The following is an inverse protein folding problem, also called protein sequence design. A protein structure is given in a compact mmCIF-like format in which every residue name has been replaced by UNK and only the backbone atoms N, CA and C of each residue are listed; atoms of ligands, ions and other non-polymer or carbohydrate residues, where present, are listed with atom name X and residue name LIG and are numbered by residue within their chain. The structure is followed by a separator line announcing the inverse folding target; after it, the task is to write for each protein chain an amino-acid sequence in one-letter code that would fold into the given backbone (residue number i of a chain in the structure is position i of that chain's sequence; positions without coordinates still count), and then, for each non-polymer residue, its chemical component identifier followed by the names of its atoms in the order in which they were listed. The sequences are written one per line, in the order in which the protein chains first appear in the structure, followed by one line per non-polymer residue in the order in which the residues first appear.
data_IF_950558382363
#
_entry.id   IF_950558382363
#
_cell.length_a   1.000
_cell.length_b   1.000
_cell.length_c   1.000
_cell.angle_alpha   90.00
_cell.angle_beta   90.00
_cell.angle_gamma   90.00
#
_symmetry.space_group_name_H-M   'P 1'
#
loop_
_entity.id
_entity.type
_entity.pdbx_description
1 polymer ?
#
# COMPACT_ATOMS: atom_id res chain seq x y z
N UNK A 1 -25.35 20.99 -6.98
CA UNK A 1 -24.19 19.28 -7.42
C UNK A 1 -24.48 18.43 -6.40
N UNK A 2 -24.43 18.98 -5.29
CA UNK A 2 -24.80 18.49 -3.89
C UNK A 2 -25.87 18.05 -2.98
N UNK A 3 -27.08 18.94 -3.77
CA UNK A 3 -28.19 18.72 -3.12
C UNK A 3 -28.85 17.13 -2.69
N UNK A 4 -28.91 16.42 -3.69
CA UNK A 4 -29.20 15.10 -2.95
C UNK A 4 -28.17 14.31 -1.77
N UNK A 5 -27.52 14.79 -1.47
CA UNK A 5 -26.84 14.35 -0.46
C UNK A 5 -27.18 14.37 0.89
N UNK A 6 -27.84 15.76 0.96
CA UNK A 6 -28.37 16.29 1.82
C UNK A 6 -29.50 16.10 2.57
N UNK A 7 -30.63 16.08 1.37
CA UNK A 7 -31.79 14.84 1.70
C UNK A 7 -31.81 13.53 1.98
N UNK A 8 -30.07 12.94 1.80
CA UNK A 8 -30.46 11.66 2.77
C UNK A 8 -29.48 11.14 3.13
N UNK A 9 -29.21 11.61 4.83
CA UNK A 9 -28.36 11.27 5.54
C UNK A 9 -27.36 9.78 5.15
N UNK A 10 -28.28 8.73 5.07
CA UNK A 10 -28.29 7.13 4.82
C UNK A 10 -27.01 7.22 3.60
N UNK A 11 -27.15 7.83 2.17
CA UNK A 11 -26.39 7.87 1.16
C UNK A 11 -25.15 8.84 1.65
N UNK A 12 -25.75 9.76 2.29
CA UNK A 12 -24.12 10.82 2.78
C UNK A 12 -22.92 9.55 3.33
N UNK A 13 -23.34 9.34 4.10
CA UNK A 13 -22.74 8.08 5.67
C UNK A 13 -22.19 6.98 4.56
N UNK A 14 -22.95 6.29 3.57
CA UNK A 14 -22.48 5.27 2.69
C UNK A 14 -21.14 5.55 1.86
N UNK A 15 -21.80 7.25 1.12
CA UNK A 15 -20.52 7.54 0.17
C UNK A 15 -19.14 7.63 0.99
N UNK A 16 -19.35 8.56 1.92
CA UNK A 16 -18.11 8.89 3.05
C UNK A 16 -17.58 7.51 3.69
N UNK A 17 -18.62 6.39 3.66
CA UNK A 17 -17.88 4.88 4.54
C UNK A 17 -17.22 4.43 3.09
N UNK A 18 -17.30 4.53 1.96
CA UNK A 18 -16.94 3.51 0.57
C UNK A 18 -15.57 4.76 0.57
N UNK A 19 -15.39 5.65 0.81
CA UNK A 19 -14.30 6.41 0.56
C UNK A 19 -13.18 6.60 1.73
N UNK A 20 -13.68 6.34 2.67
CA UNK A 20 -13.00 5.91 3.97
C UNK A 20 -12.40 4.51 3.87
N UNK A 21 -12.96 3.48 3.35
CA UNK A 21 -12.33 2.32 3.35
C UNK A 21 -11.52 1.91 1.33
N UNK A 22 -11.69 3.07 0.69
CA UNK A 22 -10.81 2.91 -0.43
C UNK A 22 -9.49 3.61 0.09
N UNK A 23 -9.55 4.98 0.50
CA UNK A 23 -8.50 5.48 1.26
C UNK A 23 -7.60 4.61 2.31
N UNK A 24 -8.66 4.01 3.16
CA UNK A 24 -7.72 2.87 4.36
C UNK A 24 -7.17 1.84 3.80
N UNK A 25 -7.74 1.31 2.77
CA UNK A 25 -7.32 0.04 1.76
C UNK A 25 -5.39 0.58 1.53
N UNK A 26 -5.80 1.70 0.80
CA UNK A 26 -4.69 2.56 0.21
C UNK A 26 -3.13 2.71 0.93
N UNK A 27 -3.90 3.42 1.99
CA UNK A 27 -3.02 3.73 3.20
C UNK A 27 -2.36 2.24 3.90
N UNK A 28 -3.31 1.15 4.02
CA UNK A 28 -2.90 0.02 4.59
C UNK A 28 -1.59 -0.21 3.94
N UNK A 29 -1.40 -0.55 2.17
CA UNK A 29 -0.60 -1.05 1.21
C UNK A 29 0.77 0.03 1.57
N UNK A 30 0.72 1.16 1.57
CA UNK A 30 1.29 2.39 1.95
C UNK A 30 2.76 1.98 3.05
N UNK A 31 1.76 2.08 3.92
CA UNK A 31 2.21 1.69 5.59
C UNK A 31 3.31 0.49 5.45
N UNK A 32 3.15 -0.66 4.65
CA UNK A 32 3.75 -1.72 5.00
C UNK A 32 4.93 -2.06 3.57
N UNK A 33 4.35 -1.52 2.69
CA UNK A 33 5.36 -0.98 1.55
C UNK A 33 6.31 0.28 1.49
N UNK A 34 6.11 1.41 1.84
CA UNK A 34 7.00 2.22 1.67
C UNK A 34 8.14 2.21 2.83
N UNK A 35 8.63 1.48 4.11
CA UNK A 35 9.55 2.03 4.62
C UNK A 35 10.75 0.43 3.78
N UNK A 36 10.38 -0.87 3.29
CA UNK A 36 11.24 -1.50 2.76
C UNK A 36 12.03 -0.89 1.36
N UNK A 37 10.95 -0.11 0.37
CA UNK A 37 11.66 0.80 -0.79
C UNK A 37 12.48 1.57 0.11
N UNK A 38 12.32 2.04 0.97
CA UNK A 38 13.11 3.28 1.40
C UNK A 38 14.58 3.46 1.87
N UNK A 39 14.43 1.83 2.81
CA UNK A 39 15.62 1.13 3.69
C UNK A 39 16.16 0.77 2.04
N UNK A 40 15.94 -0.27 1.21
CA UNK A 40 16.73 -0.46 -0.14
C UNK A 40 17.39 0.63 -0.69
N UNK A 41 16.02 1.72 -0.96
CA UNK A 41 17.06 2.92 -1.84
C UNK A 41 18.81 3.24 -0.92
N UNK A 42 18.29 3.61 0.46
CA UNK A 42 19.27 3.99 1.11
C UNK A 42 20.31 2.91 1.38
N UNK A 43 20.17 1.66 1.04
CA UNK A 43 21.80 0.66 1.35
C UNK A 43 22.21 1.15 0.10
N UNK A 44 21.54 1.34 -1.05
CA UNK A 44 22.15 1.52 -2.74
C UNK A 44 22.35 2.74 -2.23
N UNK A 45 22.42 3.56 -2.23
CA UNK A 45 22.83 5.04 -1.72
C UNK A 45 24.14 4.85 -0.77
N UNK A 46 24.47 4.22 -0.24
CA UNK A 46 25.37 4.05 1.35
C UNK A 46 26.46 3.26 0.74
N UNK A 47 26.11 1.89 0.02
CA UNK A 47 27.37 0.90 -1.41
C UNK A 47 27.92 1.75 -2.29
N UNK A 48 27.22 3.05 -2.43
CA UNK A 48 27.37 3.57 -3.66
C UNK A 48 28.67 4.66 -3.22
N UNK A 49 28.34 5.58 -1.69
CA UNK A 49 28.93 6.37 -1.05
C UNK A 49 30.04 6.00 -0.49
N UNK A 50 29.93 4.39 -0.21
CA UNK A 50 31.09 3.66 0.29
C UNK A 50 32.02 3.07 -0.20
N UNK A 51 31.60 2.61 -1.90
CA UNK A 51 32.81 2.23 -3.13
C UNK A 51 32.76 0.57 -2.62
N UNK A 52 31.24 0.48 -1.96
CA UNK A 52 31.43 -1.12 -1.70
C UNK A 52 30.30 -2.05 -2.99
N UNK A 53 30.83 -3.34 -3.20
CA UNK A 53 30.44 -3.98 -4.40
C UNK A 53 28.52 -3.79 -4.35
N UNK A 54 27.89 -3.30 -5.43
CA UNK A 54 26.12 -3.55 -5.11
C UNK A 54 25.86 -4.79 -5.38
N UNK A 55 25.05 -5.04 -4.67
CA UNK A 55 24.49 -6.59 -4.33
C UNK A 55 23.61 -6.66 -5.52
N UNK A 56 23.18 -7.48 -5.86
CA UNK A 56 22.54 -7.98 -6.92
C UNK A 56 21.25 -7.44 -7.06
N UNK A 57 20.52 -6.98 -7.84
CA UNK A 57 19.18 -6.00 -7.58
C UNK A 57 18.28 -6.85 -6.95
N UNK A 58 17.79 -6.92 -6.09
CA UNK A 58 16.79 -7.61 -5.10
C UNK A 58 15.69 -7.46 -6.34
N UNK A 59 14.89 -8.10 -6.51
CA UNK A 59 13.30 -8.23 -7.19
C UNK A 59 12.46 -6.95 -7.20
N UNK A 60 12.05 -5.71 -8.33
CA UNK A 60 11.86 -4.93 -8.41
C UNK A 60 10.23 -4.62 -6.92
N UNK A 61 10.90 -3.59 -5.86
CA UNK A 61 9.26 -3.62 -5.40
C UNK A 61 8.93 -2.17 -5.48
N UNK A 62 7.87 -2.09 -5.75
CA UNK A 62 6.84 -0.68 -6.05
C UNK A 62 5.71 -1.27 -5.00
N UNK A 63 4.48 -0.16 -4.80
CA UNK A 63 3.73 0.22 -4.17
C UNK A 63 2.51 -1.27 -4.62
N UNK A 64 2.94 -1.02 -6.33
CA UNK A 64 1.86 -1.88 -6.74
C UNK A 64 2.32 -3.63 -7.16
N UNK A 65 3.33 -3.52 -7.29
CA UNK A 65 4.13 -4.80 -7.56
C UNK A 65 5.22 -4.99 -6.65
N UNK A 66 5.88 -6.24 -6.47
CA UNK A 66 4.90 -7.56 -6.69
C UNK A 66 3.55 -7.57 -5.97
N UNK A 67 2.68 -8.37 -6.67
CA UNK A 67 0.97 -8.45 -5.45
C UNK A 67 1.60 -8.87 -4.15
N UNK A 68 0.52 -8.11 -3.25
CA UNK A 68 0.72 -8.91 -1.43
C UNK A 68 0.62 -10.43 -1.73
N UNK A 69 1.74 -10.64 -0.80
CA UNK A 69 1.80 -11.99 -0.48
C UNK A 69 1.71 -12.26 0.99
N UNK A 70 1.52 -13.18 1.11
CA UNK A 70 1.20 -13.62 2.92
C UNK A 70 2.56 -14.06 3.71
N UNK A 71 2.76 -13.44 4.36
CA UNK A 71 4.30 -13.52 4.83
C UNK A 71 5.15 -14.81 5.77
N UNK A 72 3.38 -15.52 6.03
CA UNK A 72 3.61 -16.91 6.39
C UNK A 72 3.45 -18.08 5.58
N UNK A 73 2.66 -17.55 4.40
CA UNK A 73 2.04 -18.94 4.08
C UNK A 73 2.41 -18.57 1.99
N UNK A 74 2.85 -16.98 2.07
CA UNK A 74 3.11 -16.82 0.38
C UNK A 74 1.82 -16.93 -0.32
N UNK A 75 0.92 -17.31 -0.34
CA UNK A 75 -0.58 -17.29 -0.72
C UNK A 75 -0.59 -15.90 -1.41
N UNK A 76 -1.15 -15.61 -2.45
CA UNK A 76 -1.17 -14.19 -2.91
C UNK A 76 -2.49 -13.39 -2.95
N UNK A 77 -2.32 -12.57 -2.27
CA UNK A 77 -3.39 -11.75 -1.28
C UNK A 77 -3.86 -10.72 -2.59
N UNK A 78 -5.78 -11.00 -2.42
CA UNK A 78 -6.45 -10.26 -3.53
C UNK A 78 -6.48 -8.46 -2.99
N UNK A 79 -6.70 -8.03 -3.07
CA UNK A 79 -7.22 -6.64 -3.09
C UNK A 79 -7.92 -6.26 -2.42
N UNK A 80 -9.21 -7.39 -2.28
CA UNK A 80 -10.04 -7.26 -0.95
C UNK A 80 -9.63 -8.15 0.14
N UNK A 81 -8.94 -8.87 0.22
CA UNK A 81 -7.87 -8.80 1.55
C UNK A 81 -7.42 -8.25 2.40
N UNK A 82 -7.10 -6.83 1.66
CA UNK A 82 -5.86 -5.96 2.03
C UNK A 82 -6.65 -4.60 3.08
N UNK A 83 -8.57 -5.13 2.66
CA UNK A 83 -9.32 -4.56 3.33
C UNK A 83 -9.11 -4.26 5.08
N UNK A 84 -9.39 -2.92 5.98
CA UNK A 84 -8.72 -2.78 7.25
C UNK A 84 -10.40 -3.01 7.69
N UNK A 85 -10.95 -4.13 7.66
CA UNK A 85 -12.20 -4.76 8.32
C UNK A 85 -12.35 -6.09 9.25
N UNK A 86 -11.46 -6.30 8.73
CA UNK A 86 -10.94 -8.02 8.80
C UNK A 86 -9.61 -7.95 9.30
#
# INVERSE_FOLDING_TARGET
MLEPLHHSPMLFFTAVGILGLLVGSFLNVVILRLPPMLERRWRQECCQFLELPEEMPAERLDLLFPPSRCPHCGHHIRAWENIPIL
#
